data_IF_651078328619
#
_entry.id   IF_651078328619
#
_cell.length_a   1.000
_cell.length_b   1.000
_cell.length_c   1.000
_cell.angle_alpha   90.00
_cell.angle_beta   90.00
_cell.angle_gamma   90.00
#
_symmetry.space_group_name_H-M   'P 1'
#
loop_
_entity.id
_entity.type
_entity.pdbx_description
1 polymer ?
#
# COMPACT_ATOMS: atom_id res chain seq x y z
N UNK A 1 -0.42 -79.98 13.68
CA UNK A 1 -1.53 -80.52 13.35
C UNK A 1 -2.72 -79.46 13.28
N UNK A 2 -3.36 -78.81 12.28
CA UNK A 2 -3.95 -78.42 11.74
C UNK A 2 -4.63 -76.78 12.33
N UNK A 3 -4.63 -76.07 11.18
CA UNK A 3 -5.24 -74.49 10.71
C UNK A 3 -6.48 -74.12 11.28
N UNK A 4 -6.69 -73.08 11.86
CA UNK A 4 -8.01 -72.39 11.28
C UNK A 4 -7.35 -71.11 11.02
N UNK A 5 -8.08 -70.69 9.74
CA UNK A 5 -8.18 -69.22 9.72
C UNK A 5 -9.16 -68.15 9.95
N UNK A 6 -8.55 -66.79 10.29
CA UNK A 6 -9.50 -65.92 10.62
C UNK A 6 -9.09 -64.88 9.58
N UNK A 7 -10.51 -64.24 9.01
CA UNK A 7 -10.30 -63.21 7.79
C UNK A 7 -9.90 -62.16 8.19
N UNK A 8 -9.78 -61.60 7.37
CA UNK A 8 -9.74 -59.43 7.30
C UNK A 8 -10.05 -58.48 8.29
N UNK A 9 -9.51 -57.46 8.38
CA UNK A 9 -9.92 -55.90 7.52
C UNK A 9 -8.82 -55.03 7.66
N UNK A 10 -7.93 -54.60 6.55
CA UNK A 10 -7.23 -53.81 6.02
C UNK A 10 -8.02 -52.76 6.24
N UNK A 11 -7.73 -52.04 7.19
CA UNK A 11 -8.16 -50.43 7.86
C UNK A 11 -7.15 -49.53 6.97
N UNK A 12 -6.83 -48.66 5.97
CA UNK A 12 -6.34 -47.92 5.40
C UNK A 12 -6.32 -46.59 6.03
N UNK A 13 -5.30 -46.26 6.76
CA UNK A 13 -4.99 -44.58 7.41
C UNK A 13 -4.81 -43.86 5.85
N UNK A 14 -5.74 -43.00 5.45
CA UNK A 14 -5.66 -41.64 4.83
C UNK A 14 -5.53 -41.07 5.46
N UNK A 15 -3.96 -40.63 6.03
CA UNK A 15 -4.03 -39.19 6.81
C UNK A 15 -4.50 -37.93 5.67
N UNK A 16 -5.42 -37.31 5.59
CA UNK A 16 -5.49 -36.15 4.78
C UNK A 16 -4.85 -34.90 5.61
N UNK A 17 -3.76 -34.32 4.40
CA UNK A 17 -2.90 -33.12 4.67
C UNK A 17 -3.58 -31.87 4.41
N UNK A 18 -4.62 -31.45 5.48
CA UNK A 18 -5.06 -30.17 5.31
C UNK A 18 -4.13 -29.22 5.15
N UNK A 19 -3.42 -28.66 3.35
CA UNK A 19 -2.93 -27.15 3.76
C UNK A 19 -3.78 -26.24 3.51
N UNK A 20 -3.07 -25.70 4.77
CA UNK A 20 -3.88 -24.42 5.09
C UNK A 20 -3.25 -23.31 4.09
N UNK A 21 -3.87 -23.07 3.01
CA UNK A 21 -4.28 -22.05 2.21
C UNK A 21 -4.44 -21.07 2.70
N UNK A 22 -3.85 -19.93 3.36
CA UNK A 22 -4.32 -18.61 3.63
C UNK A 22 -4.90 -18.24 2.54
N UNK A 23 -6.12 -17.29 2.54
CA UNK A 23 -5.90 -16.29 0.79
C UNK A 23 -5.02 -15.39 0.86
N UNK A 24 -4.36 -15.37 -0.28
CA UNK A 24 -3.53 -14.55 -0.62
C UNK A 24 -4.44 -13.53 -1.11
N UNK A 25 -4.50 -12.36 0.01
CA UNK A 25 -5.34 -10.57 -0.23
C UNK A 25 -4.53 -10.19 -2.02
N UNK A 26 -5.36 -10.73 -2.70
CA UNK A 26 -5.74 -9.67 -3.98
C UNK A 26 -5.56 -8.74 -3.59
N UNK A 27 -4.36 -7.94 -4.26
CA UNK A 27 -4.04 -5.94 -3.53
C UNK A 27 -5.46 -5.52 -4.99
N UNK A 28 -6.65 -5.07 -4.57
CA UNK A 28 -7.48 -4.91 -5.15
C UNK A 28 -7.13 -3.12 -5.50
N UNK A 29 -6.23 -3.38 -6.62
CA UNK A 29 -5.73 -1.97 -7.19
C UNK A 29 -6.99 -1.17 -7.83
N UNK A 30 -7.08 0.27 -8.00
CA UNK A 30 -8.13 0.75 -8.29
C UNK A 30 -8.45 0.98 -9.32
N UNK A 31 -10.23 0.49 -9.85
CA UNK A 31 -10.52 0.60 -10.78
C UNK A 31 -9.70 1.41 -11.83
N UNK A 32 -9.49 0.43 -13.42
CA UNK A 32 -8.77 0.99 -14.05
C UNK A 32 -9.33 2.59 -14.91
N UNK A 33 -10.24 2.48 -14.78
CA UNK A 33 -11.11 3.86 -15.19
C UNK A 33 -11.33 4.64 -14.05
N UNK A 34 -10.48 4.61 -13.03
CA UNK A 34 -10.59 5.41 -11.91
C UNK A 34 -9.11 6.72 -11.96
N UNK A 35 -9.76 8.01 -12.35
CA UNK A 35 -8.65 9.25 -11.96
C UNK A 35 -7.95 8.75 -10.85
N UNK A 36 -6.98 9.39 -10.93
CA UNK A 36 -5.84 9.59 -9.63
C UNK A 36 -6.02 10.88 -9.47
N UNK A 37 -6.30 11.17 -8.17
CA UNK A 37 -5.35 12.39 -7.86
C UNK A 37 -4.44 12.33 -6.77
N UNK A 38 -3.53 13.42 -7.48
CA UNK A 38 -2.02 13.66 -6.66
C UNK A 38 -2.43 14.14 -5.15
N UNK A 39 -2.32 13.55 -4.16
CA UNK A 39 -2.50 13.47 -2.59
C UNK A 39 -1.52 14.46 -2.14
N UNK A 40 -0.05 13.69 -1.88
CA UNK A 40 0.67 14.28 -1.89
C UNK A 40 2.43 14.78 -2.93
N UNK A 41 2.93 15.92 -2.84
CA UNK A 41 4.52 15.98 -3.83
C UNK A 41 5.25 16.00 -2.53
N UNK A 42 6.61 16.01 -2.88
CA UNK A 42 7.44 15.79 -2.16
C UNK A 42 8.80 15.98 -3.10
N UNK A 43 9.60 16.80 -2.95
CA UNK A 43 11.28 16.96 -3.58
C UNK A 43 12.12 16.23 -2.45
N UNK A 44 13.26 15.40 -3.33
CA UNK A 44 14.77 14.79 -2.32
C UNK A 44 15.15 15.07 -3.37
N UNK A 45 16.49 15.05 -3.52
CA UNK A 45 18.04 15.17 -3.74
C UNK A 45 17.98 15.03 -5.43
N UNK A 46 17.41 16.26 -5.90
CA UNK A 46 17.08 16.16 -7.67
C UNK A 46 15.89 15.33 -8.22
N UNK A 47 14.83 14.91 -7.06
CA UNK A 47 13.85 14.03 -7.62
C UNK A 47 12.57 14.05 -6.90
N UNK A 48 11.31 13.64 -7.88
CA UNK A 48 9.99 14.30 -7.27
C UNK A 48 9.50 12.79 -6.56
N UNK A 49 8.47 13.04 -6.18
CA UNK A 49 7.47 11.81 -5.68
C UNK A 49 6.59 11.81 -5.22
N UNK A 50 5.48 11.55 -6.12
CA UNK A 50 4.34 11.88 -5.41
C UNK A 50 3.11 10.83 -4.81
N UNK A 51 2.41 10.67 -4.59
CA UNK A 51 1.31 10.03 -3.86
C UNK A 51 -0.31 9.99 -4.31
N UNK A 52 -0.76 9.11 -5.00
CA UNK A 52 -2.15 9.55 -5.47
C UNK A 52 -3.10 8.83 -5.04
N UNK A 53 -4.44 8.91 -4.79
CA UNK A 53 -5.44 7.60 -4.63
C UNK A 53 -6.67 8.39 -5.32
N UNK A 54 -7.27 7.33 -5.61
CA UNK A 54 -8.47 7.13 -6.39
C UNK A 54 -9.19 8.33 -5.99
N UNK A 55 -10.18 8.74 -6.90
CA UNK A 55 -10.88 10.05 -6.85
C UNK A 55 -12.43 9.60 -5.66
N UNK A 56 -12.39 8.51 -5.89
CA UNK A 56 -13.90 7.75 -4.76
C UNK A 56 -13.62 8.06 -3.51
N UNK A 57 -12.37 7.62 -3.07
CA UNK A 57 -11.33 8.03 -1.77
C UNK A 57 -11.74 9.36 -1.59
N UNK A 58 -11.01 10.26 -2.36
CA UNK A 58 -10.44 11.85 -1.71
C UNK A 58 -11.57 11.91 -1.86
N UNK A 59 -13.10 12.24 -2.80
CA UNK A 59 -14.26 12.96 -2.93
C UNK A 59 -15.16 12.55 -1.77
N UNK A 60 -14.98 11.19 -1.37
CA UNK A 60 -15.45 10.78 -0.02
C UNK A 60 -16.01 11.87 1.07
N UNK A 61 -17.65 11.85 1.42
CA UNK A 61 -17.49 13.07 2.70
C UNK A 61 -16.91 13.61 4.02
N UNK A 62 -16.05 14.54 4.03
CA UNK A 62 -14.50 14.63 4.81
C UNK A 62 -13.88 13.69 4.43
N UNK A 63 -13.47 13.58 3.05
CA UNK A 63 -11.90 12.84 2.87
C UNK A 63 -11.33 12.06 3.04
N UNK A 64 -10.46 11.04 3.29
CA UNK A 64 -10.21 10.37 3.60
C UNK A 64 -10.63 9.78 5.10
N UNK A 65 -11.29 8.95 5.55
CA UNK A 65 -12.18 8.59 6.69
C UNK A 65 -10.59 8.34 8.01
N UNK A 66 -10.59 8.98 9.13
CA UNK A 66 -9.42 8.34 10.29
C UNK A 66 -9.30 6.68 10.48
N UNK A 67 -8.22 6.31 10.35
CA UNK A 67 -7.54 4.58 10.87
C UNK A 67 -8.20 3.99 9.64
N UNK A 68 -8.42 4.49 8.26
CA UNK A 68 -8.74 4.01 6.24
C UNK A 68 -7.45 3.73 6.07
N UNK A 69 -7.61 2.57 5.52
CA UNK A 69 -6.42 2.50 4.52
C UNK A 69 -7.19 2.31 3.27
N UNK A 70 -6.51 2.82 2.12
CA UNK A 70 -7.16 3.19 0.72
C UNK A 70 -5.58 3.06 -0.09
N UNK A 71 -6.13 1.85 -1.39
CA UNK A 71 -4.61 1.50 -2.28
C UNK A 71 -4.66 3.00 -3.68
N UNK A 72 -3.68 2.87 -3.59
CA UNK A 72 -2.99 3.93 -4.58
C UNK A 72 -1.73 3.75 -4.80
N UNK A 73 -1.04 4.93 -5.56
CA UNK A 73 0.47 5.03 -6.40
C UNK A 73 1.09 5.51 -5.63
N UNK A 74 2.66 5.34 -5.52
CA UNK A 74 3.26 6.20 -5.00
C UNK A 74 4.22 6.38 -6.89
N UNK A 75 4.78 7.54 -7.01
CA UNK A 75 5.69 7.62 -8.12
C UNK A 75 7.23 7.87 -7.70
N UNK A 76 8.24 7.27 -8.31
CA UNK A 76 9.66 8.28 -7.73
C UNK A 76 10.17 8.29 -9.26
N UNK A 77 10.00 9.94 -9.72
CA UNK A 77 10.06 10.68 -10.91
C UNK A 77 11.67 10.91 -11.23
N UNK A 78 12.43 10.10 -11.86
CA UNK A 78 13.65 9.88 -12.34
C UNK A 78 13.53 10.59 -13.81
N UNK A 79 13.23 11.08 -14.12
CA UNK A 79 12.96 11.28 -15.84
C UNK A 79 14.59 12.52 -16.00
N UNK A 80 14.74 13.32 -15.31
CA UNK A 80 16.14 14.12 -15.10
C UNK A 80 16.74 13.30 -15.12
N UNK A 81 17.17 12.14 -14.78
CA UNK A 81 17.87 11.16 -15.07
C UNK A 81 17.84 9.68 -16.02
N UNK A 82 16.72 9.91 -16.76
CA UNK A 82 16.29 9.49 -17.92
C UNK A 82 16.27 7.43 -17.38
N UNK A 83 15.71 7.81 -16.51
CA UNK A 83 15.27 6.15 -15.61
C UNK A 83 13.58 6.21 -15.64
N UNK A 84 13.01 7.38 -16.74
CA UNK A 84 11.20 7.44 -15.93
C UNK A 84 11.34 7.28 -14.92
N UNK A 85 9.64 7.60 -15.25
CA UNK A 85 8.51 7.73 -13.98
C UNK A 85 7.38 6.62 -13.63
N UNK A 86 7.76 5.17 -13.13
CA UNK A 86 6.87 4.32 -12.93
C UNK A 86 5.68 4.73 -11.52
N UNK A 87 4.43 3.94 -11.71
CA UNK A 87 3.70 4.13 -11.00
C UNK A 87 3.34 2.68 -9.78
N UNK A 88 4.01 3.09 -8.42
CA UNK A 88 4.27 1.65 -7.95
C UNK A 88 3.06 1.66 -7.03
N UNK A 89 2.34 0.31 -6.39
CA UNK A 89 1.05 0.29 -5.81
C UNK A 89 1.74 0.52 -4.21
N UNK A 90 0.85 1.47 -3.60
CA UNK A 90 0.86 1.70 -2.14
C UNK A 90 -0.39 1.34 -1.58
N UNK A 91 0.02 0.71 -0.10
CA UNK A 91 -1.59 1.16 0.73
C UNK A 91 -1.15 2.57 1.06
N UNK A 92 -2.14 3.72 1.37
CA UNK A 92 -2.35 4.98 2.13
C UNK A 92 -2.83 4.65 3.15
N UNK A 93 -2.87 4.43 4.15
CA UNK A 93 -3.51 5.12 5.48
C UNK A 93 -3.79 6.40 6.44
N UNK A 94 -4.22 6.58 6.85
CA UNK A 94 -4.80 8.25 7.56
C UNK A 94 -4.77 7.28 8.74
N UNK A 95 -3.90 8.27 9.99
CA UNK A 95 -3.81 8.14 11.42
C UNK A 95 -5.00 7.92 11.84
N UNK A 96 -5.30 7.56 13.04
CA UNK A 96 -6.61 7.98 14.00
C UNK A 96 -6.70 9.24 14.44
N UNK A 97 -5.79 9.90 14.45
CA UNK A 97 -6.00 11.38 15.30
C UNK A 97 -5.97 12.49 13.28
N UNK A 98 -6.25 11.76 12.30
CA UNK A 98 -5.84 12.47 11.21
C UNK A 98 -4.56 13.53 11.49
N UNK A 99 -3.49 13.72 11.77
CA UNK A 99 -2.28 14.86 11.75
C UNK A 99 -1.06 13.77 10.75
N UNK A 100 -1.31 12.32 10.43
CA UNK A 100 -0.46 12.17 9.37
C UNK A 100 -0.60 11.16 8.41
N UNK A 101 -0.80 10.56 7.60
CA UNK A 101 -0.48 9.07 6.61
C UNK A 101 0.49 8.70 6.50
N UNK A 102 0.75 7.52 6.43
CA UNK A 102 1.69 5.91 6.60
C UNK A 102 1.29 5.97 5.06
N UNK A 103 2.40 5.88 4.03
CA UNK A 103 2.25 5.34 2.86
C UNK A 103 3.62 3.94 2.73
N UNK A 104 2.78 2.60 2.54
CA UNK A 104 3.60 1.73 2.52
C UNK A 104 3.71 1.37 1.02
N UNK A 105 5.24 1.18 1.03
CA UNK A 105 5.56 0.52 -0.57
C UNK A 105 6.23 -0.68 -0.88
N UNK A 106 4.85 -1.40 -0.30
CA UNK A 106 4.84 -3.24 -0.05
C UNK A 106 5.79 -3.81 -1.37
N UNK A 107 5.94 -3.40 -2.38
CA UNK A 107 6.30 -3.85 -3.52
C UNK A 107 7.60 -3.96 -3.69
N UNK A 108 8.65 -3.59 -2.76
CA UNK A 108 10.20 -2.59 -2.69
C UNK A 108 10.45 -2.91 -1.79
N UNK A 109 9.48 -3.68 -0.52
CA UNK A 109 10.08 -4.22 0.71
C UNK A 109 10.70 -2.99 1.72
N UNK A 110 10.30 -1.99 1.30
CA UNK A 110 10.69 -0.86 2.52
C UNK A 110 9.96 -0.45 3.46
N UNK A 111 10.45 -0.08 4.35
CA UNK A 111 9.93 0.09 5.75
C UNK A 111 8.57 1.46 5.41
N UNK A 112 7.47 1.26 5.91
CA UNK A 112 6.40 2.52 5.34
C UNK A 112 6.84 3.98 5.84
N UNK A 113 6.52 5.24 5.22
CA UNK A 113 6.68 5.82 5.97
C UNK A 113 5.68 6.83 6.17
N UNK A 114 5.74 7.56 7.25
CA UNK A 114 4.62 8.21 7.57
C UNK A 114 4.97 9.41 7.73
N UNK A 115 4.46 10.33 7.64
CA UNK A 115 4.22 11.92 6.63
C UNK A 115 3.11 12.75 7.19
N UNK A 116 3.64 13.82 7.79
CA UNK A 116 2.08 15.18 8.44
C UNK A 116 1.35 15.31 7.53
N UNK A 117 0.00 15.63 8.03
CA UNK A 117 -0.78 15.97 6.99
C UNK A 117 -0.62 17.25 6.54
N UNK A 118 0.01 18.18 7.52
CA UNK A 118 0.47 19.26 7.25
C UNK A 118 1.97 19.57 6.44
N UNK A 119 2.44 18.29 6.28
CA UNK A 119 3.81 18.15 5.21
C UNK A 119 4.83 18.27 5.78
N UNK A 120 6.00 18.07 6.11
CA UNK A 120 7.61 17.63 6.37
C UNK A 120 8.51 17.09 5.18
N UNK A 121 9.56 16.80 6.03
CA UNK A 121 10.48 16.09 5.55
C UNK A 121 10.41 15.03 6.30
N UNK A 122 11.00 13.90 5.46
CA UNK A 122 10.59 12.26 5.48
C UNK A 122 11.33 12.13 4.61
N UNK A 123 11.64 10.38 4.88
CA UNK A 123 12.68 9.58 4.09
C UNK A 123 11.97 8.15 3.50
N UNK A 124 11.60 8.48 2.35
CA UNK A 124 11.01 7.25 1.48
C UNK A 124 11.78 6.18 1.32
N UNK A 125 13.32 6.29 1.31
CA UNK A 125 13.86 5.39 0.93
C UNK A 125 15.58 6.09 1.06
N UNK A 126 16.45 5.46 1.34
CA UNK A 126 17.67 5.90 1.21
C UNK A 126 18.72 6.40 0.32
N UNK A 127 18.03 5.96 -0.82
CA UNK A 127 18.84 6.53 -2.31
C UNK A 127 18.07 7.80 -2.98
N UNK A 128 17.26 7.97 -2.65
CA UNK A 128 16.05 9.18 -3.55
C UNK A 128 15.77 9.33 -2.73
N UNK A 129 14.97 9.03 -1.81
CA UNK A 129 13.66 9.74 -0.69
C UNK A 129 14.17 10.38 0.76
N UNK A 130 15.61 9.93 1.01
CA UNK A 130 16.06 11.11 2.15
C UNK A 130 16.29 12.02 1.79
N UNK A 131 15.47 13.12 3.41
CA UNK A 131 14.95 14.09 3.38
C UNK A 131 13.96 14.76 2.61
N UNK A 132 13.58 14.09 2.31
CA UNK A 132 12.35 14.60 1.29
C UNK A 132 11.74 15.93 1.73
N UNK A 133 11.58 17.04 1.25
CA UNK A 133 10.31 17.93 1.64
C UNK A 133 9.06 17.34 0.95
N UNK A 134 7.74 17.10 1.91
CA UNK A 134 6.70 17.32 1.26
C UNK A 134 5.68 17.99 1.54
N UNK A 135 4.93 18.55 0.80
CA UNK A 135 3.68 19.32 0.87
C UNK A 135 2.94 18.80 1.79
N UNK A 136 1.51 19.63 2.02
CA UNK A 136 0.15 19.13 2.57
C UNK A 136 -0.24 18.03 1.84
N UNK A 137 -1.14 16.51 2.88
CA UNK A 137 -1.66 15.92 2.16
C UNK A 137 -3.55 16.75 1.84
N UNK A 138 -3.17 16.66 0.59
CA UNK A 138 -4.69 17.89 -0.33
C UNK A 138 -5.87 17.16 0.35
N UNK A 139 -6.31 16.33 0.61
CA UNK A 139 -7.71 16.04 0.82
C UNK A 139 -7.53 16.16 2.47
N UNK A 140 -6.98 16.50 2.97
CA UNK A 140 -7.28 17.19 4.33
C UNK A 140 -6.59 18.48 4.86
N UNK A 141 -5.98 19.28 3.68
CA UNK A 141 -5.73 20.66 3.79
C UNK A 141 -7.16 21.63 3.68
N UNK A 142 -7.50 22.37 4.64
CA UNK A 142 -8.43 23.49 4.53
C UNK A 142 -8.93 24.32 3.17
N UNK A 143 -7.35 24.09 2.67
CA UNK A 143 -7.33 25.33 1.48
C UNK A 143 -7.34 24.32 -0.02
N UNK A 144 -7.68 23.07 0.44
CA UNK A 144 -7.79 22.15 -1.24
C UNK A 144 -8.93 22.32 -1.66
N UNK A 145 -9.31 22.98 -2.73
CA UNK A 145 -10.05 23.08 -3.87
C UNK A 145 -10.84 24.55 -3.46
N UNK A 146 -10.33 25.01 -3.15
CA UNK A 146 -10.64 26.32 -2.94
C UNK A 146 -10.20 27.60 -4.06
#
# INVERSE_FOLDING_TARGET
MSNRAGRTVTAGFAAAIALLSAPASAVTLPDDRAWMIRMIACKGNGVQMEVYLPQSVVFAHGGMAAGKTADGYYTLDLTELNKGKDLEPVHVTMSADKKSVTIDQYTRGLPPTRIPVGGGTVDFDQRFGTGAKCGPFQAQDPNFGN
#
